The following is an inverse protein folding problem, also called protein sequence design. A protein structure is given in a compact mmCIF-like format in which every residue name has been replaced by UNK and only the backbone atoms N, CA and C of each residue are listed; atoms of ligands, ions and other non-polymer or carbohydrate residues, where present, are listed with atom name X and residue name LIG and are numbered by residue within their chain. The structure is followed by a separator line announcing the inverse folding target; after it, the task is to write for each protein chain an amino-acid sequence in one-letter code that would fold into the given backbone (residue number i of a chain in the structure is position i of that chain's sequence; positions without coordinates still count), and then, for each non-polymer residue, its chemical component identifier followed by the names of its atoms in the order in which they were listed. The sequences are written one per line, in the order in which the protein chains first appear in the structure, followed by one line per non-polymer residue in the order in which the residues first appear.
data_IF_474217848444
#
_entry.id   IF_474217848444
#
_cell.length_a   1.000
_cell.length_b   1.000
_cell.length_c   1.000
_cell.angle_alpha   90.00
_cell.angle_beta   90.00
_cell.angle_gamma   90.00
#
_symmetry.space_group_name_H-M   'P 1'
#
loop_
_entity.id
_entity.type
_entity.pdbx_description
1 polymer ?
#
# COMPACT_ATOMS: atom_id res chain seq x y z
N UNK A 1 9.36 -2.95 33.18
CA UNK A 1 10.51 -2.16 32.99
C UNK A 1 10.07 -0.87 32.28
N UNK A 2 10.73 0.06 32.29
CA UNK A 2 9.94 1.31 31.47
C UNK A 2 10.92 1.32 30.17
N UNK A 3 10.37 1.45 28.84
CA UNK A 3 11.63 1.95 27.49
C UNK A 3 11.81 3.40 27.92
N UNK A 4 12.82 4.18 27.97
CA UNK A 4 13.35 5.04 28.09
C UNK A 4 13.88 5.44 26.79
N UNK A 5 14.54 4.45 25.65
CA UNK A 5 15.01 4.80 24.24
C UNK A 5 14.08 3.87 23.81
N UNK A 6 14.06 4.20 22.58
CA UNK A 6 13.40 3.27 21.42
C UNK A 6 13.74 3.96 19.92
N UNK A 7 14.48 2.70 19.05
CA UNK A 7 14.45 2.55 17.87
C UNK A 7 14.16 2.40 16.90
N UNK A 8 13.33 2.95 16.03
CA UNK A 8 12.36 2.74 14.85
C UNK A 8 13.42 2.88 12.98
N UNK A 9 13.79 1.30 12.53
CA UNK A 9 14.54 1.27 11.64
C UNK A 9 13.50 1.33 10.38
N UNK A 10 13.53 2.04 9.36
CA UNK A 10 13.04 2.43 8.41
C UNK A 10 11.96 3.65 8.72
N UNK A 11 12.46 4.95 7.98
CA UNK A 11 11.85 6.19 8.01
C UNK A 11 10.66 6.18 7.59
N UNK A 12 10.53 5.54 6.48
CA UNK A 12 9.23 6.01 5.55
C UNK A 12 7.88 6.04 6.21
N UNK A 13 6.40 6.08 5.71
CA UNK A 13 5.13 5.91 5.54
C UNK A 13 4.75 5.34 6.63
N UNK A 14 5.69 4.56 7.39
CA UNK A 14 4.90 3.92 9.04
C UNK A 14 6.21 3.89 9.73
N UNK A 15 7.43 4.08 9.25
CA UNK A 15 8.11 4.15 11.02
C UNK A 15 8.36 5.60 11.55
N UNK A 16 8.79 6.35 10.16
CA UNK A 16 8.51 7.77 10.94
C UNK A 16 7.50 8.42 11.51
N UNK A 17 5.92 8.20 11.35
CA UNK A 17 4.88 8.47 12.05
C UNK A 17 5.25 7.62 13.20
N UNK A 18 5.51 6.34 13.53
CA UNK A 18 5.63 5.27 14.88
C UNK A 18 6.42 6.19 15.67
N UNK A 19 7.91 6.77 14.94
CA UNK A 19 8.79 7.64 15.72
C UNK A 19 8.16 8.61 16.55
N UNK A 20 7.62 9.29 15.54
CA UNK A 20 6.85 10.68 16.20
C UNK A 20 5.74 10.40 17.04
N UNK A 21 5.23 9.02 16.98
CA UNK A 21 4.01 9.14 17.78
C UNK A 21 5.02 8.69 19.32
N UNK A 22 5.89 7.87 19.53
CA UNK A 22 6.79 7.77 20.72
C UNK A 22 6.97 8.66 21.06
N UNK A 23 8.14 9.87 20.44
CA UNK A 23 8.59 10.53 20.27
C UNK A 23 7.23 12.02 21.71
N UNK A 24 6.49 12.08 21.30
CA UNK A 24 5.73 13.28 21.28
C UNK A 24 4.81 13.16 22.60
N UNK A 25 5.22 11.18 22.99
CA UNK A 25 4.88 11.03 24.59
C UNK A 25 6.65 11.16 25.26
N UNK A 26 7.15 12.19 25.38
CA UNK A 26 8.67 12.38 25.55
C UNK A 26 9.42 11.58 25.68
N UNK A 27 9.31 10.35 25.06
CA UNK A 27 10.45 8.94 25.08
C UNK A 27 11.78 9.49 24.20
N UNK A 28 12.85 8.94 24.24
CA UNK A 28 13.89 8.84 23.41
C UNK A 28 13.63 7.84 22.19
N UNK A 29 13.41 8.57 21.10
CA UNK A 29 13.33 8.06 19.69
C UNK A 29 14.91 8.49 19.06
N UNK A 30 14.72 7.24 18.32
CA UNK A 30 16.50 7.33 17.37
C UNK A 30 15.74 6.52 16.04
N UNK A 31 15.35 7.09 15.38
CA UNK A 31 14.93 7.31 13.63
C UNK A 31 15.92 6.41 13.32
N UNK A 32 16.12 5.68 12.75
CA UNK A 32 17.51 4.48 11.84
C UNK A 32 16.95 4.71 10.26
N UNK A 33 17.42 5.44 9.02
CA UNK A 33 17.18 4.99 7.92
C UNK A 33 18.33 5.19 7.25
N UNK A 34 18.60 4.34 6.22
CA UNK A 34 20.06 3.93 5.04
C UNK A 34 20.22 5.36 4.14
N UNK A 35 18.88 6.36 3.94
CA UNK A 35 18.71 6.98 2.93
C UNK A 35 19.28 8.34 3.96
N UNK A 36 20.44 8.54 3.77
CA UNK A 36 21.07 10.30 4.14
C UNK A 36 20.19 11.42 3.97
N UNK A 37 19.05 11.83 3.05
CA UNK A 37 18.59 12.99 2.89
C UNK A 37 17.35 12.90 3.44
N UNK A 38 16.67 11.72 3.80
CA UNK A 38 15.78 11.38 4.58
C UNK A 38 16.00 11.79 6.06
N UNK A 39 17.47 11.04 6.85
CA UNK A 39 17.73 11.59 8.10
C UNK A 39 18.36 12.82 7.81
N UNK A 40 18.68 13.62 7.31
CA UNK A 40 19.27 15.15 7.44
C UNK A 40 18.19 15.93 7.53
N UNK A 41 17.35 15.69 6.71
CA UNK A 41 15.86 16.32 6.53
C UNK A 41 14.92 16.02 7.94
N UNK A 42 14.84 15.23 8.50
CA UNK A 42 14.35 14.75 9.60
C UNK A 42 14.81 15.61 10.99
N UNK A 43 16.30 15.46 11.07
CA UNK A 43 16.99 15.86 12.35
C UNK A 43 17.10 17.70 11.94
N UNK A 44 16.31 18.04 11.03
CA UNK A 44 15.69 19.39 11.03
C UNK A 44 14.56 19.71 11.30
N UNK A 45 13.52 18.79 11.85
CA UNK A 45 12.40 18.93 12.02
C UNK A 45 11.81 18.51 10.95
N UNK A 46 11.76 18.43 9.96
CA UNK A 46 10.97 18.25 8.36
C UNK A 46 10.60 17.00 8.27
N UNK A 47 9.91 16.57 7.14
CA UNK A 47 9.39 15.11 6.58
C UNK A 47 9.84 15.33 5.17
N UNK A 48 10.31 14.29 4.81
CA UNK A 48 10.16 13.53 3.32
C UNK A 48 9.19 12.79 2.78
N UNK A 49 8.38 12.97 3.59
CA UNK A 49 7.23 12.33 3.46
C UNK A 49 5.61 12.86 3.14
N UNK A 50 4.18 12.44 2.26
CA UNK A 50 3.51 13.36 2.92
C UNK A 50 2.15 12.42 3.42
N UNK A 51 2.49 13.18 4.56
CA UNK A 51 1.22 12.91 5.82
C UNK A 51 0.65 13.70 6.50
N UNK A 52 -0.58 14.79 6.42
CA UNK A 52 -1.07 15.48 7.04
C UNK A 52 -0.67 15.70 8.58
N UNK A 53 -0.53 16.79 8.90
CA UNK A 53 -0.50 17.10 10.61
C UNK A 53 0.96 16.76 10.96
N UNK A 54 1.52 15.63 10.19
CA UNK A 54 3.17 14.91 10.58
C UNK A 54 4.39 15.94 10.77
N UNK A 55 3.94 16.67 10.39
CA UNK A 55 5.50 18.03 10.18
C UNK A 55 5.53 18.13 11.32
N UNK A 56 4.49 19.13 11.98
CA UNK A 56 4.09 19.88 13.34
C UNK A 56 4.76 18.67 14.54
N UNK A 57 4.68 17.68 14.66
CA UNK A 57 4.77 16.40 15.39
C UNK A 57 6.52 16.43 15.22
N UNK A 58 7.00 16.27 13.82
CA UNK A 58 8.71 15.74 13.72
C UNK A 58 8.73 16.78 14.44
N UNK A 59 8.70 18.63 14.27
CA UNK A 59 9.75 19.27 14.40
C UNK A 59 9.48 20.08 15.94
N UNK A 60 8.36 19.37 16.62
CA UNK A 60 8.08 19.46 18.31
C UNK A 60 8.95 18.56 18.97
N UNK A 61 9.00 17.03 18.14
CA UNK A 61 9.91 16.19 18.40
C UNK A 61 11.44 16.43 18.63
N UNK A 62 11.61 17.22 17.54
CA UNK A 62 13.39 17.24 17.28
C UNK A 62 13.66 18.66 18.25
N UNK A 63 12.97 19.25 18.14
CA UNK A 63 13.42 20.52 19.14
C UNK A 63 13.19 20.65 20.31
N UNK A 64 12.35 19.78 20.70
CA UNK A 64 12.24 19.01 22.35
C UNK A 64 13.32 18.03 22.33
N UNK A 65 14.12 17.61 21.55
CA UNK A 65 15.31 16.24 21.74
C UNK A 65 14.83 15.39 22.15
N UNK A 66 13.19 14.72 21.49
CA UNK A 66 13.23 13.47 21.73
C UNK A 66 12.97 12.79 20.69
N UNK A 67 13.42 13.27 19.60
CA UNK A 67 13.19 12.66 18.02
C UNK A 67 14.90 12.48 17.74
N UNK A 68 15.60 12.03 17.15
CA UNK A 68 16.89 12.24 16.23
C UNK A 68 16.85 10.78 15.59
N UNK A 69 17.35 11.65 14.08
CA UNK A 69 17.60 10.25 12.96
C UNK A 69 18.94 10.64 12.68
N UNK A 70 19.99 8.72 12.41
CA UNK A 70 20.81 8.67 11.98
C UNK A 70 20.73 7.42 10.94
N UNK A 71 21.96 7.17 10.78
CA UNK A 71 22.29 5.98 9.22
C UNK A 71 22.66 4.95 10.16
N UNK A 72 22.72 5.24 11.26
CA UNK A 72 23.56 3.55 11.67
C UNK A 72 22.48 3.20 13.32
N UNK A 73 22.27 1.93 13.88
CA UNK A 73 21.54 1.38 15.16
C UNK A 73 22.53 2.31 15.95
N UNK A 74 21.93 2.39 17.37
CA UNK A 74 22.48 2.60 18.46
C UNK A 74 21.46 1.85 19.78
N UNK A 75 21.79 1.47 20.56
CA UNK A 75 21.69 0.16 21.33
C UNK A 75 20.49 1.41 22.04
N UNK A 76 19.36 0.94 22.14
CA UNK A 76 18.16 0.93 22.89
C UNK A 76 16.87 -0.11 23.48
N UNK A 77 16.29 0.02 24.17
CA UNK A 77 15.14 -0.87 24.64
C UNK A 77 14.09 -1.63 24.15
N UNK A 78 13.93 -0.51 22.92
CA UNK A 78 13.28 -1.20 21.91
C UNK A 78 13.48 -1.14 20.31
N UNK A 79 13.68 -1.83 19.77
CA UNK A 79 13.62 -1.66 18.10
C UNK A 79 12.66 -2.54 17.16
N UNK A 80 12.14 -0.83 16.74
CA UNK A 80 11.21 -1.64 15.53
C UNK A 80 11.43 -1.38 13.97
N UNK A 81 10.92 -2.74 13.30
CA UNK A 81 11.60 -2.41 12.21
C UNK A 81 10.49 -2.78 11.14
N UNK A 82 10.19 -1.08 10.56
CA UNK A 82 9.42 -1.04 9.47
C UNK A 82 10.21 -0.61 8.07
N UNK A 83 10.76 -1.44 7.81
CA UNK A 83 11.48 -1.45 6.26
C UNK A 83 10.49 -1.87 5.55
N UNK A 84 10.99 -1.45 4.07
CA UNK A 84 9.80 -2.29 2.91
C UNK A 84 9.99 -3.80 2.65
N UNK A 85 9.07 -4.56 2.28
CA UNK A 85 9.29 -6.23 1.92
C UNK A 85 8.80 -6.29 0.75
N UNK A 86 9.56 -5.87 -0.41
CA UNK A 86 8.58 -6.29 -2.20
C UNK A 86 8.92 -8.00 -2.09
N UNK A 87 8.38 -7.59 -3.75
CA UNK A 87 8.66 -8.88 -4.18
C UNK A 87 10.13 -9.11 -4.52
N UNK A 88 10.55 -10.66 -4.83
CA UNK A 88 11.85 -11.28 -5.41
C UNK A 88 11.11 -12.12 -6.70
N UNK A 89 11.72 -11.95 -7.72
CA UNK A 89 11.27 -12.69 -8.73
C UNK A 89 9.61 -12.84 -9.40
N UNK A 90 8.93 -14.40 -9.36
CA UNK A 90 7.84 -14.35 -9.75
C UNK A 90 6.92 -14.18 -8.68
N UNK A 91 6.68 -13.29 -7.53
CA UNK A 91 6.11 -12.77 -6.58
C UNK A 91 6.31 -13.50 -4.85
N UNK A 92 7.46 -13.40 -4.84
CA UNK A 92 8.33 -14.66 -4.00
C UNK A 92 8.67 -13.04 -2.78
N UNK A 93 8.09 -13.47 -1.55
CA UNK A 93 8.48 -12.49 -1.11
C UNK A 93 9.99 -12.14 -0.51
N UNK A 94 11.03 -10.95 -0.74
CA UNK A 94 12.33 -10.54 -0.37
C UNK A 94 11.97 -10.20 0.90
N UNK A 95 13.05 -10.93 1.80
CA UNK A 95 12.95 -10.51 3.24
C UNK A 95 15.06 -10.05 3.40
N UNK A 96 15.12 -9.74 2.20
CA UNK A 96 16.77 -9.28 2.14
C UNK A 96 16.60 -8.00 3.37
N UNK A 97 15.51 -7.28 2.87
CA UNK A 97 15.51 -5.41 3.80
C UNK A 97 15.55 -6.08 4.96
N UNK A 98 14.49 -6.90 6.19
CA UNK A 98 14.12 -7.15 7.25
C UNK A 98 15.55 -7.93 7.91
N UNK A 99 16.07 -8.54 7.01
CA UNK A 99 17.53 -9.20 7.39
C UNK A 99 18.41 -8.41 7.04
N UNK A 100 18.42 -7.44 6.71
CA UNK A 100 19.25 -6.29 6.88
C UNK A 100 19.21 -5.44 8.06
N UNK A 101 18.01 -5.39 7.99
CA UNK A 101 17.57 -4.31 9.60
C UNK A 101 18.06 -5.25 10.63
N UNK A 102 17.80 -6.63 10.57
CA UNK A 102 17.94 -7.27 11.92
C UNK A 102 19.60 -7.52 11.69
N UNK A 103 20.42 -7.65 10.74
CA UNK A 103 21.69 -7.79 10.61
C UNK A 103 22.06 -6.30 11.27
N UNK A 104 21.56 -5.07 11.04
CA UNK A 104 22.46 -3.31 11.99
C UNK A 104 21.87 -3.23 13.37
N UNK A 105 20.45 -3.68 13.75
CA UNK A 105 20.62 -3.90 14.92
C UNK A 105 21.41 -5.14 16.05
N UNK A 106 21.70 -6.25 14.84
CA UNK A 106 22.53 -7.05 15.91
C UNK A 106 23.62 -6.44 16.92
N UNK A 107 24.65 -5.57 16.59
CA UNK A 107 25.61 -5.76 17.12
C UNK A 107 25.55 -4.59 18.40
N UNK A 108 24.43 -4.04 18.93
CA UNK A 108 23.83 -2.67 19.69
C UNK A 108 22.77 -3.81 20.40
N UNK A 109 22.50 -5.04 20.19
CA UNK A 109 21.39 -5.51 21.14
C UNK A 109 21.89 -5.64 22.51
N UNK A 110 20.96 -5.65 23.59
CA UNK A 110 21.19 -6.06 24.84
C UNK A 110 20.11 -6.92 25.29
N UNK A 111 20.55 -7.25 26.38
CA UNK A 111 19.46 -8.17 27.29
C UNK A 111 18.69 -7.40 27.56
N UNK A 112 17.10 -8.01 27.74
CA UNK A 112 16.17 -7.03 27.92
C UNK A 112 15.76 -6.44 27.27
N UNK A 113 16.17 -6.46 25.88
CA UNK A 113 15.39 -5.83 24.70
C UNK A 113 14.23 -6.42 24.33
N UNK A 114 13.49 -5.31 23.65
CA UNK A 114 12.33 -6.20 22.61
C UNK A 114 12.43 -5.69 21.32
N UNK A 115 12.64 -6.57 20.10
CA UNK A 115 12.67 -6.16 19.02
C UNK A 115 11.09 -6.62 18.67
N UNK A 116 10.52 -5.77 17.91
CA UNK A 116 8.84 -5.64 17.29
C UNK A 116 9.30 -5.72 15.40
N UNK A 117 9.12 -6.84 14.30
CA UNK A 117 8.24 -6.45 13.08
C UNK A 117 7.48 -6.26 12.60
N UNK A 118 7.08 -4.80 12.14
CA UNK A 118 6.02 -4.20 11.74
C UNK A 118 6.06 -3.96 10.50
N UNK A 119 6.75 -4.35 9.16
CA UNK A 119 7.00 -4.46 8.02
C UNK A 119 5.86 -5.54 7.48
N UNK A 120 4.67 -5.48 6.74
CA UNK A 120 4.08 -6.23 5.99
C UNK A 120 4.63 -7.51 5.64
N UNK A 121 4.79 -8.86 6.54
CA UNK A 121 5.47 -10.08 6.31
C UNK A 121 5.09 -11.09 5.75
N UNK A 122 5.33 -12.26 5.24
CA UNK A 122 4.96 -13.73 5.08
C UNK A 122 4.83 -14.26 6.73
N UNK A 123 3.60 -15.27 6.71
CA UNK A 123 3.82 -16.02 8.10
C UNK A 123 5.20 -16.93 8.24
N UNK A 124 5.87 -16.97 9.33
CA UNK A 124 6.87 -17.21 9.91
C UNK A 124 7.91 -16.34 9.72
N UNK A 125 8.15 -15.10 9.34
CA UNK A 125 8.75 -14.02 9.42
C UNK A 125 9.84 -13.32 10.35
N UNK A 126 8.69 -13.30 11.31
CA UNK A 126 9.43 -13.13 12.33
C UNK A 126 10.11 -13.59 13.39
N UNK A 127 9.65 -15.26 13.32
CA UNK A 127 10.46 -16.31 13.73
C UNK A 127 11.89 -16.10 12.77
N UNK A 128 11.81 -16.53 11.56
CA UNK A 128 12.98 -16.25 10.92
C UNK A 128 13.97 -15.40 11.31
N UNK A 129 13.57 -13.66 11.54
CA UNK A 129 14.33 -12.96 12.12
C UNK A 129 15.02 -12.90 13.73
N UNK A 130 13.84 -13.82 14.32
CA UNK A 130 14.48 -14.16 15.64
C UNK A 130 15.66 -15.33 15.04
N UNK A 131 15.64 -16.31 14.23
CA UNK A 131 16.62 -17.11 14.14
C UNK A 131 17.91 -16.20 13.76
N UNK A 132 17.96 -15.09 12.38
CA UNK A 132 18.89 -14.39 12.10
C UNK A 132 19.85 -13.59 13.78
N UNK A 133 19.04 -12.88 14.21
CA UNK A 133 19.58 -12.28 15.12
C UNK A 133 20.31 -13.70 15.74
N UNK A 134 19.46 -14.54 16.80
CA UNK A 134 19.99 -16.14 17.57
C UNK A 134 21.42 -15.91 17.08
N UNK A 135 21.90 -16.48 15.83
CA UNK A 135 22.52 -17.00 14.77
C UNK A 135 24.03 -15.36 15.00
N UNK A 136 23.84 -14.14 15.12
CA UNK A 136 24.41 -13.59 15.07
C UNK A 136 25.15 -12.78 16.89
N UNK A 137 24.16 -13.48 17.12
CA UNK A 137 24.09 -13.18 18.85
C UNK A 137 24.08 -14.21 19.84
N UNK A 138 25.03 -15.03 19.71
CA UNK A 138 24.82 -16.52 20.33
C UNK A 138 25.38 -15.81 22.13
N UNK A 139 25.72 -14.86 22.41
CA UNK A 139 25.74 -13.93 23.71
C UNK A 139 24.42 -14.11 24.39
N UNK A 140 23.61 -13.91 23.59
CA UNK A 140 21.59 -13.63 24.04
C UNK A 140 21.20 -15.19 23.65
N UNK A 141 20.19 -15.30 24.47
CA UNK A 141 18.63 -16.21 24.63
C UNK A 141 17.61 -15.41 24.11
N UNK A 142 17.16 -16.17 22.41
CA UNK A 142 16.11 -15.99 22.06
C UNK A 142 14.76 -16.67 22.20
N UNK A 143 13.66 -16.42 21.85
CA UNK A 143 12.40 -17.04 22.11
C UNK A 143 12.17 -18.91 22.00
N UNK A 144 12.81 -18.57 20.84
CA UNK A 144 13.10 -20.10 20.18
C UNK A 144 14.30 -20.84 20.61
N UNK A 145 14.72 -20.42 21.92
CA UNK A 145 15.95 -21.19 22.93
C UNK A 145 15.47 -21.15 24.12
N UNK A 146 14.56 -20.26 24.97
CA UNK A 146 14.82 -19.90 26.12
C UNK A 146 13.30 -19.49 26.50
N UNK A 147 12.62 -19.74 25.25
CA UNK A 147 10.94 -19.81 25.78
C UNK A 147 10.56 -18.01 26.25
N UNK A 148 9.87 -18.04 27.89
CA UNK A 148 9.32 -17.18 28.23
C UNK A 148 10.85 -16.54 29.28
N UNK A 149 12.32 -17.16 29.41
CA UNK A 149 13.04 -16.81 30.15
C UNK A 149 14.31 -16.21 29.09
N UNK A 150 13.72 -16.23 27.70
CA UNK A 150 14.84 -15.37 26.66
C UNK A 150 15.20 -14.06 27.08
N UNK A 151 16.33 -13.89 26.96
CA UNK A 151 17.42 -12.50 27.20
C UNK A 151 16.39 -11.25 26.23
N UNK A 152 16.13 -11.73 25.38
CA UNK A 152 15.43 -10.76 23.90
C UNK A 152 14.10 -11.24 23.76
N UNK A 153 13.04 -10.43 23.96
CA UNK A 153 11.99 -10.37 23.30
C UNK A 153 11.22 -10.07 21.89
N UNK A 154 10.57 -10.94 21.14
CA UNK A 154 10.58 -10.38 20.13
C UNK A 154 8.65 -10.91 19.87
N UNK A 155 8.60 -10.10 19.10
CA UNK A 155 7.17 -9.98 18.56
C UNK A 155 6.55 -9.27 16.87
N UNK A 156 5.33 -9.43 16.68
CA UNK A 156 4.90 -9.01 15.65
C UNK A 156 3.52 -7.60 15.81
N UNK A 157 3.60 -7.02 14.99
CA UNK A 157 2.59 -5.88 15.29
C UNK A 157 2.35 -5.09 14.15
N UNK A 158 1.76 -5.71 13.25
CA UNK A 158 1.54 -5.25 12.09
C UNK A 158 0.97 -3.86 11.86
N UNK A 159 1.02 -2.80 11.18
CA UNK A 159 0.55 -1.69 11.19
C UNK A 159 -1.05 -1.74 10.38
N UNK A 160 -1.71 -0.46 10.57
CA UNK A 160 -2.93 -0.30 10.50
C UNK A 160 -3.71 0.76 10.36
N UNK A 161 -3.18 1.48 9.10
CA UNK A 161 -3.20 2.56 8.81
C UNK A 161 -3.77 3.16 7.37
N UNK A 162 -4.51 4.21 7.36
CA UNK A 162 -5.07 4.97 6.07
C UNK A 162 -3.69 6.24 5.68
N UNK A 163 -3.92 6.12 4.25
CA UNK A 163 -2.89 7.16 4.43
C UNK A 163 -3.21 8.40 4.43
N UNK A 164 -2.81 10.04 4.85
CA UNK A 164 -3.69 10.60 5.07
C UNK A 164 -4.22 11.02 6.11
N UNK A 165 -4.39 10.06 6.79
CA UNK A 165 -4.76 9.77 8.20
C UNK A 165 -3.74 8.74 9.28
N UNK A 166 -2.31 8.90 9.05
CA UNK A 166 -1.77 7.79 9.62
C UNK A 166 -1.67 8.17 11.26
N UNK A 167 -0.95 9.35 11.88
CA UNK A 167 -1.21 10.31 13.03
C UNK A 167 -2.23 9.84 13.69
N UNK A 168 -3.91 9.66 13.16
CA UNK A 168 -5.09 9.48 14.29
C UNK A 168 -5.36 7.88 14.10
N UNK A 169 -5.37 7.51 13.12
CA UNK A 169 -5.48 5.97 13.12
C UNK A 169 -4.26 5.35 13.80
N UNK A 170 -3.20 5.23 13.84
CA UNK A 170 -1.80 4.86 14.84
C UNK A 170 -2.52 5.11 16.12
N UNK A 171 -2.88 5.84 16.83
CA UNK A 171 -3.02 6.68 17.97
C UNK A 171 -4.27 5.53 18.41
N UNK A 172 -5.46 5.73 17.60
CA UNK A 172 -7.13 5.45 17.77
C UNK A 172 -7.09 4.13 17.76
N UNK A 173 -6.59 3.46 16.09
CA UNK A 173 -7.08 2.01 16.09
C UNK A 173 -7.04 1.36 17.01
N UNK A 174 -7.17 0.28 17.66
CA UNK A 174 -7.24 -1.16 18.01
C UNK A 174 -6.04 -2.03 17.04
N UNK A 175 -4.86 -2.68 18.06
CA UNK A 175 -3.29 -2.87 17.33
C UNK A 175 -3.33 -4.32 17.58
N UNK A 176 -3.17 -5.47 17.01
CA UNK A 176 -2.99 -6.76 16.68
C UNK A 176 -1.32 -7.11 17.79
N UNK A 177 -1.21 -7.73 18.36
CA UNK A 177 0.27 -7.98 19.24
C UNK A 177 0.20 -9.50 19.23
N UNK A 178 1.39 -10.18 18.34
CA UNK A 178 1.54 -11.26 17.95
C UNK A 178 3.13 -11.80 18.19
N UNK A 179 3.21 -11.84 20.08
CA UNK A 179 4.37 -12.33 20.35
C UNK A 179 4.72 -13.06 19.99
N UNK A 180 6.44 -14.10 20.17
CA UNK A 180 6.98 -15.53 19.82
C UNK A 180 6.45 -16.31 21.53
N UNK A 181 6.25 -15.18 22.17
CA UNK A 181 5.50 -15.97 23.66
C UNK A 181 4.77 -14.96 24.73
N UNK A 182 4.30 -15.41 25.37
CA UNK A 182 2.66 -14.23 26.52
C UNK A 182 3.23 -13.37 26.49
N UNK A 183 4.64 -13.56 27.60
CA UNK A 183 5.44 -12.07 27.97
C UNK A 183 6.58 -11.51 26.53
N UNK A 184 6.55 -12.03 25.44
CA UNK A 184 6.86 -10.93 24.32
C UNK A 184 5.62 -10.12 24.02
N UNK A 185 4.15 -10.52 24.21
CA UNK A 185 2.91 -10.13 23.70
C UNK A 185 3.05 -9.08 24.93
N UNK A 186 3.17 -9.11 25.98
CA UNK A 186 2.91 -8.42 27.16
C UNK A 186 3.88 -6.83 26.86
N UNK A 187 5.09 -7.45 26.78
CA UNK A 187 5.97 -6.50 26.51
C UNK A 187 5.42 -5.13 25.42
N UNK A 188 5.37 -6.20 24.25
CA UNK A 188 4.92 -5.14 23.21
C UNK A 188 3.62 -4.54 23.79
N UNK A 189 2.83 -4.91 23.97
CA UNK A 189 1.64 -4.05 24.50
C UNK A 189 1.83 -2.58 25.56
N UNK A 190 3.09 -3.33 26.53
CA UNK A 190 3.46 -1.91 27.19
C UNK A 190 3.83 -1.12 26.49
N UNK A 191 4.70 -1.36 25.02
CA UNK A 191 5.62 -0.35 24.45
C UNK A 191 4.54 0.53 23.73
N UNK A 192 3.58 0.16 23.22
CA UNK A 192 2.27 0.79 22.27
C UNK A 192 1.38 1.45 23.36
N UNK A 193 0.96 1.27 24.12
CA UNK A 193 0.43 1.97 25.51
C UNK A 193 0.90 2.97 25.60
N UNK A 194 2.07 3.40 25.81
CA UNK A 194 2.64 4.90 25.58
C UNK A 194 1.72 5.72 24.66
N UNK A 195 1.54 5.33 23.68
CA UNK A 195 0.68 6.14 22.87
C UNK A 195 -0.44 6.04 22.70
N UNK A 196 -0.49 4.55 22.62
CA UNK A 196 -2.25 3.72 21.93
C UNK A 196 -2.82 4.58 22.66
N UNK A 197 -4.26 4.52 22.13
CA UNK A 197 -5.66 4.93 23.10
C UNK A 197 -6.50 3.82 22.43
N UNK A 198 -6.68 2.97 21.18
CA UNK A 198 -7.26 1.88 21.25
C UNK A 198 -6.76 0.33 22.00
N UNK A 199 -7.21 -1.02 21.68
CA UNK A 199 -7.26 -2.02 22.39
C UNK A 199 -5.79 -2.86 22.01
N UNK A 200 -4.98 -3.48 22.85
CA UNK A 200 -3.80 -4.43 22.24
C UNK A 200 -4.28 -5.16 22.56
N UNK A 201 -4.81 -5.83 20.97
CA UNK A 201 -5.21 -7.17 21.04
C UNK A 201 -4.26 -8.10 21.15
N UNK A 202 -4.06 -8.85 21.78
CA UNK A 202 -3.20 -10.15 21.81
C UNK A 202 -3.51 -11.57 21.23
N UNK A 203 -2.40 -11.97 20.86
CA UNK A 203 -2.28 -13.07 20.11
C UNK A 203 -1.02 -14.05 19.69
N UNK A 204 -0.27 -14.94 18.94
CA UNK A 204 0.72 -14.83 18.83
C UNK A 204 1.20 -14.51 17.52
N UNK A 205 2.92 -14.52 16.95
CA UNK A 205 2.88 -14.06 15.80
C UNK A 205 2.93 -14.41 14.57
N UNK A 206 2.88 -15.95 14.35
CA UNK A 206 2.21 -16.23 12.92
C UNK A 206 0.99 -15.78 13.06
N UNK A 207 -0.66 -16.04 13.92
CA UNK A 207 -1.46 -15.17 13.31
C UNK A 207 -1.88 -13.67 13.21
N UNK A 208 -1.38 -13.25 14.37
CA UNK A 208 -0.70 -11.92 13.73
C UNK A 208 -0.18 -11.38 12.28
N UNK A 209 0.95 -12.23 11.71
CA UNK A 209 1.11 -12.17 10.61
C UNK A 209 -0.12 -12.28 9.06
N UNK A 210 -0.37 -13.59 9.28
CA UNK A 210 -1.68 -14.14 8.87
C UNK A 210 -2.76 -13.09 9.08
N UNK A 211 -3.23 -12.48 10.00
CA UNK A 211 -4.11 -11.40 10.48
C UNK A 211 -4.37 -10.01 9.15
N UNK A 212 -2.78 -10.17 9.17
CA UNK A 212 -2.42 -8.28 8.74
C UNK A 212 -2.80 -8.92 6.75
N UNK A 213 -2.33 -10.38 6.25
CA UNK A 213 -1.99 -10.51 4.76
C UNK A 213 -3.83 -10.82 5.01
N UNK A 214 -4.21 -11.40 5.55
CA UNK A 214 -5.98 -12.18 5.20
C UNK A 214 -6.98 -10.67 5.23
N UNK A 215 -6.71 -9.86 5.55
CA UNK A 215 -7.21 -8.68 5.66
C UNK A 215 -7.04 -7.92 3.95
N UNK A 216 -6.28 -8.33 3.46
CA UNK A 216 -5.70 -7.34 2.25
C UNK A 216 -6.49 -8.22 0.98
N UNK A 217 -6.12 -9.66 1.50
CA UNK A 217 -6.49 -10.83 0.27
C UNK A 217 -8.28 -10.76 0.87
N UNK A 218 -8.56 -10.72 1.88
CA UNK A 218 -10.30 -10.21 2.00
C UNK A 218 -10.36 -9.49 0.87
N UNK A 219 -10.14 -7.95 0.84
CA UNK A 219 -10.54 -6.82 -0.13
C UNK A 219 -9.90 -7.48 -1.42
N UNK A 220 -9.08 -7.92 -1.92
CA UNK A 220 -8.60 -8.57 -3.06
C UNK A 220 -9.65 -9.32 -3.73
N UNK A 221 -9.91 -10.69 -3.04
CA UNK A 221 -10.68 -11.58 -3.48
C UNK A 221 -12.22 -10.97 -4.37
N UNK A 222 -12.93 -9.84 -3.04
CA UNK A 222 -13.61 -9.23 -3.33
C UNK A 222 -14.10 -7.90 -4.50
N UNK A 223 -12.60 -7.41 -4.81
CA UNK A 223 -12.60 -6.71 -5.66
C UNK A 223 -12.77 -7.36 -7.21
N UNK A 224 -12.18 -8.65 -6.99
CA UNK A 224 -11.95 -10.00 -8.49
C UNK A 224 -13.48 -10.39 -8.18
N UNK A 225 -14.34 -10.81 -7.39
CA UNK A 225 -15.67 -11.14 -7.69
C UNK A 225 -16.58 -9.82 -8.54
N UNK A 226 -16.05 -8.30 -7.99
CA UNK A 226 -16.83 -7.50 -8.68
C UNK A 226 -16.43 -7.55 -9.95
N UNK A 227 -15.33 -7.45 -10.57
CA UNK A 227 -14.36 -7.29 -11.60
C UNK A 227 -15.03 -8.73 -12.75
N UNK A 228 -14.47 -9.87 -12.17
CA UNK A 228 -15.49 -11.28 -12.94
C UNK A 228 -17.30 -10.93 -13.09
N UNK A 229 -18.00 -10.42 -11.86
CA UNK A 229 -18.80 -9.95 -12.39
C UNK A 229 -19.31 -8.61 -13.56
N UNK A 230 -18.19 -7.70 -13.54
CA UNK A 230 -18.34 -7.02 -14.75
C UNK A 230 -18.12 -7.32 -16.38
N UNK A 231 -17.83 -8.14 -15.83
CA UNK A 231 -17.01 -9.00 -17.34
C UNK A 231 -18.36 -9.61 -18.04
N UNK A 232 -18.93 -10.66 -16.78
CA UNK A 232 -20.07 -11.05 -17.38
C UNK A 232 -21.36 -10.46 -17.54
N UNK A 233 -21.62 -9.05 -17.24
CA UNK A 233 -22.53 -8.27 -17.05
C UNK A 233 -22.25 -7.62 -18.84
N UNK A 234 -21.11 -7.15 -18.84
CA UNK A 234 -21.18 -6.48 -20.36
C UNK A 234 -21.53 -7.76 -21.30
N UNK A 235 -20.77 -8.96 -21.27
CA UNK A 235 -21.48 -9.56 -22.35
C UNK A 235 -22.87 -9.56 -22.48
N UNK A 236 -23.84 -10.02 -21.20
CA UNK A 236 -25.14 -10.14 -21.16
C UNK A 236 -25.93 -8.40 -21.40
N UNK A 237 -25.16 -7.51 -21.35
CA UNK A 237 -25.88 -6.14 -21.25
C UNK A 237 -26.66 -5.62 -20.40
N UNK A 238 -26.18 -6.35 -19.42
CA UNK A 238 -26.40 -6.10 -17.82
C UNK A 238 -25.42 -5.23 -17.04
N UNK A 239 -25.89 -4.03 -16.36
CA UNK A 239 -25.68 -2.88 -15.53
C UNK A 239 -25.27 -3.29 -14.78
N UNK A 240 -23.59 -3.41 -14.45
CA UNK A 240 -23.24 -4.51 -13.12
C UNK A 240 -23.24 -3.30 -12.10
N UNK A 241 -23.32 -1.77 -12.05
CA UNK A 241 -23.53 -0.71 -11.06
C UNK A 241 -24.54 -1.02 -9.87
N UNK A 242 -25.91 -1.03 -11.42
CA UNK A 242 -27.18 -1.63 -10.97
C UNK A 242 -27.32 -2.34 -10.37
N UNK A 243 -26.80 -3.22 -10.85
CA UNK A 243 -26.72 -5.22 -10.77
C UNK A 243 -26.47 -5.08 -8.88
N UNK A 244 -24.95 -4.35 -9.02
CA UNK A 244 -24.37 -4.54 -7.51
C UNK A 244 -25.52 -3.59 -6.38
N UNK A 245 -25.54 -2.60 -6.55
CA UNK A 245 -26.51 -1.75 -5.54
C UNK A 245 -27.84 -2.40 -5.59
N UNK A 246 -28.37 -3.37 -6.44
CA UNK A 246 -29.56 -3.78 -5.93
C UNK A 246 -29.05 -5.13 -4.94
N UNK A 247 -27.87 -5.93 -5.27
CA UNK A 247 -27.99 -6.71 -4.71
C UNK A 247 -26.93 -6.30 -3.13
N UNK A 248 -26.63 -5.36 -3.07
CA UNK A 248 -25.88 -4.87 -1.64
C UNK A 248 -27.27 -4.59 -0.91
N UNK A 249 -28.51 -4.65 -1.20
CA UNK A 249 -29.72 -4.20 -0.61
C UNK A 249 -29.94 -5.34 0.71
N UNK A 250 -29.63 -6.58 0.29
CA UNK A 250 -29.40 -7.64 1.06
C UNK A 250 -28.57 -7.80 2.34
N UNK A 251 -28.85 -7.57 3.74
CA UNK A 251 -28.13 -7.10 4.82
C UNK A 251 -26.59 -8.14 4.74
N UNK A 252 -26.48 -8.98 4.23
CA UNK A 252 -25.26 -9.90 4.04
C UNK A 252 -24.49 -10.04 3.20
N UNK A 253 -24.85 -9.02 2.18
CA UNK A 253 -24.30 -8.98 0.57
C UNK A 253 -23.26 -7.29 1.01
N UNK A 254 -21.91 -7.61 0.54
CA UNK A 254 -21.26 -6.06 0.22
C UNK A 254 -20.79 -6.43 -0.84
N UNK A 255 -20.90 -6.28 -1.98
CA UNK A 255 -20.22 -6.39 -3.47
C UNK A 255 -19.41 -5.51 -3.17
N UNK A 256 -17.98 -5.49 -3.84
CA UNK A 256 -17.08 -4.36 -3.74
C UNK A 256 -17.42 -3.65 -4.97
N UNK A 257 -17.21 -2.29 -5.52
CA UNK A 257 -16.68 -1.82 -6.79
C UNK A 257 -15.91 -1.99 -7.79
N UNK A 258 -16.42 -2.70 -8.93
CA UNK A 258 -15.34 -3.00 -9.96
C UNK A 258 -14.78 -1.93 -10.74
N UNK A 259 -13.42 -1.98 -11.19
CA UNK A 259 -12.60 -1.26 -11.64
C UNK A 259 -11.76 -1.89 -12.68
N UNK A 260 -10.37 -0.94 -13.07
CA UNK A 260 -9.46 -0.72 -14.24
C UNK A 260 -8.42 -2.43 -13.70
N UNK A 261 -8.36 -2.62 -12.72
CA UNK A 261 -7.90 -3.39 -11.94
C UNK A 261 -7.29 -2.96 -10.40
N UNK A 262 -6.35 -4.13 -9.68
CA UNK A 262 -5.84 -3.55 -8.56
C UNK A 262 -4.36 -3.10 -8.56
N UNK A 263 -4.33 -2.04 -7.88
CA UNK A 263 -2.83 -1.50 -7.47
C UNK A 263 -2.17 -1.18 -6.31
N UNK A 264 -1.58 -0.78 -6.44
CA UNK A 264 -0.70 -0.37 -5.30
C UNK A 264 0.67 -1.27 -4.16
N UNK A 265 0.67 -0.84 -2.93
CA UNK A 265 1.84 -1.63 -2.73
C UNK A 265 1.23 -2.81 -1.86
N UNK A 266 -0.01 -2.93 -1.00
CA UNK A 266 -0.45 -3.73 -0.32
C UNK A 266 -1.36 -4.86 -1.07
N UNK A 267 -2.95 -4.67 -1.53
CA UNK A 267 -3.37 -5.45 -2.20
C UNK A 267 -2.82 -5.68 -3.30
N UNK A 268 -2.33 -5.66 -4.11
CA UNK A 268 -1.44 -5.91 -5.11
C UNK A 268 -0.23 -7.00 -4.70
N UNK A 269 -0.19 -7.09 -3.79
CA UNK A 269 1.43 -7.20 -3.18
C UNK A 269 0.91 -8.74 -1.94
N UNK A 270 0.46 -8.46 -1.23
CA UNK A 270 0.11 -9.53 -0.21
C UNK A 270 -0.16 -10.81 -0.02
N UNK A 271 -1.39 -10.44 -1.16
CA UNK A 271 -1.99 -11.84 -1.18
C UNK A 271 -1.16 -12.60 -1.90
N UNK A 272 0.27 -12.71 -2.74
CA UNK A 272 0.93 -13.41 -3.11
C UNK A 272 1.74 -14.11 -2.01
N UNK A 273 1.80 -13.05 -0.89
CA UNK A 273 2.21 -14.12 -0.15
C UNK A 273 1.99 -15.05 0.30
N UNK A 274 0.76 -15.29 0.42
CA UNK A 274 0.00 -16.27 1.58
C UNK A 274 0.07 -17.58 0.17
N UNK A 275 -0.31 -17.17 -1.21
CA UNK A 275 -0.23 -17.86 -2.56
C UNK A 275 1.31 -18.41 -2.58
N UNK A 276 2.90 -17.67 -2.85
CA UNK A 276 3.75 -18.45 -2.36
C UNK A 276 4.09 -19.67 -1.74
N UNK A 277 3.22 -19.41 -0.38
CA UNK A 277 4.23 -20.40 0.48
C UNK A 277 3.05 -21.74 1.15
N UNK A 278 1.74 -21.08 0.23
CA UNK A 278 0.66 -22.29 0.11
C UNK A 278 0.25 -22.32 -1.26
N UNK A 279 1.18 -22.76 -2.30
CA UNK A 279 0.49 -22.85 -3.62
C UNK A 279 -0.78 -23.72 -3.91
N UNK A 280 -1.11 -24.93 -3.25
CA UNK A 280 -1.65 -25.67 -3.71
C UNK A 280 -3.32 -25.47 -2.67
N UNK A 281 -3.18 -25.09 -1.43
CA UNK A 281 -4.19 -24.61 -1.07
C UNK A 281 -4.99 -23.40 -0.96
N UNK A 282 -3.93 -22.23 -1.15
CA UNK A 282 -4.44 -20.81 -1.78
C UNK A 282 -4.84 -20.61 -3.19
N UNK A 283 -6.29 -21.52 -3.75
CA UNK A 283 -6.79 -21.69 -4.79
C UNK A 283 -7.61 -20.57 -5.17
N UNK A 284 -8.61 -19.62 -4.86
CA UNK A 284 -9.40 -18.68 -4.52
C UNK A 284 -8.07 -17.03 -4.45
N UNK A 285 -7.55 -17.54 -3.62
CA UNK A 285 -6.30 -16.18 -3.75
C UNK A 285 -5.87 -15.62 -5.01
N UNK A 286 -5.28 -17.26 -5.05
CA UNK A 286 -4.37 -17.13 -6.63
C UNK A 286 -5.22 -16.45 -7.57
N UNK A 287 -5.99 -17.04 -8.06
CA UNK A 287 -7.42 -16.33 -8.81
C UNK A 287 -8.14 -15.34 -9.16
N UNK A 288 -8.35 -14.81 -8.11
CA UNK A 288 -8.67 -13.49 -7.51
C UNK A 288 -7.32 -12.47 -8.16
N UNK A 289 -6.20 -12.84 -7.66
CA UNK A 289 -5.06 -12.41 -8.64
C UNK A 289 -5.57 -12.35 -10.06
N UNK A 290 -5.35 -13.62 -10.34
CA UNK A 290 -5.43 -13.73 -11.73
C UNK A 290 -6.15 -13.12 -12.68
N UNK A 291 -7.72 -12.65 -11.84
CA UNK A 291 -8.78 -11.86 -12.14
C UNK A 291 -8.43 -10.40 -12.13
N UNK A 292 -8.07 -10.13 -11.40
CA UNK A 292 -7.57 -8.61 -11.18
C UNK A 292 -6.42 -8.34 -12.30
N UNK A 293 -5.43 -8.46 -12.26
CA UNK A 293 -4.32 -8.49 -12.88
C UNK A 293 -4.66 -8.59 -14.44
N UNK A 294 -5.80 -10.06 -15.00
CA UNK A 294 -6.50 -9.73 -16.33
C UNK A 294 -6.85 -8.49 -16.60
N UNK A 295 -7.92 -7.67 -15.14
CA UNK A 295 -8.79 -6.79 -15.69
C UNK A 295 -8.27 -5.64 -16.62
N UNK A 296 -6.86 -4.89 -16.72
CA UNK A 296 -6.52 -4.05 -17.35
C UNK A 296 -6.35 -4.37 -18.86
N UNK A 297 -5.53 -5.81 -18.69
CA UNK A 297 -6.29 -6.29 -20.34
C UNK A 297 -7.55 -5.97 -21.02
N UNK A 298 -8.23 -6.77 -20.41
CA UNK A 298 -9.87 -6.50 -20.78
C UNK A 298 -10.13 -5.22 -20.70
N UNK A 299 -10.21 -3.99 -19.92
CA UNK A 299 -9.98 -2.75 -20.32
C UNK A 299 -9.03 -1.97 -21.68
N UNK A 300 -8.16 -2.14 -21.63
CA UNK A 300 -7.73 -2.10 -23.17
C UNK A 300 -8.84 -3.14 -24.23
N UNK A 301 -8.77 -3.81 -24.34
CA UNK A 301 -10.01 -4.34 -25.34
C UNK A 301 -11.11 -3.79 -25.75
N UNK A 302 -11.83 -3.25 -24.51
CA UNK A 302 -13.09 -2.69 -24.45
C UNK A 302 -12.73 -0.96 -25.40
N UNK A 303 -11.26 -0.49 -25.09
CA UNK A 303 -11.04 0.93 -25.80
C UNK A 303 -10.61 0.66 -27.05
N UNK A 304 -10.01 -0.77 -27.55
CA UNK A 304 -9.93 -0.76 -28.78
C UNK A 304 -11.15 -1.18 -29.87
N UNK A 305 -12.59 -1.82 -29.23
CA UNK A 305 -13.93 -2.13 -29.37
C UNK A 305 -14.54 -0.11 -30.02
N UNK A 306 -14.38 0.44 -28.62
CA UNK A 306 -14.78 1.68 -28.90
C UNK A 306 -14.13 2.93 -29.95
N UNK A 307 -12.91 2.26 -30.18
CA UNK A 307 -12.06 2.54 -31.09
C UNK A 307 -12.59 2.72 -33.24
N UNK A 308 -12.71 1.19 -32.56
CA UNK A 308 -13.01 0.69 -33.62
C UNK A 308 -14.86 0.93 -34.19
N UNK A 309 -15.46 1.20 -33.68
CA UNK A 309 -16.87 1.65 -33.59
C UNK A 309 -17.02 3.27 -33.58
N UNK A 310 -15.87 4.25 -33.46
CA UNK A 310 -15.49 5.09 -33.66
C UNK A 310 -14.82 5.64 -35.17
N UNK A 311 -14.53 4.97 -35.45
CA UNK A 311 -13.64 4.98 -36.64
C UNK A 311 -14.55 4.26 -38.04
N UNK A 312 -15.67 3.10 -37.33
CA UNK A 312 -16.51 2.53 -38.30
C UNK A 312 -17.92 3.72 -38.90
N UNK A 313 -17.91 4.93 -37.81
CA UNK A 313 -19.27 5.87 -37.74
C UNK A 313 -18.67 7.09 -38.32
N UNK A 314 -17.03 7.05 -38.66
CA UNK A 314 -16.95 8.23 -38.94
C UNK A 314 -15.62 8.32 -40.16
N UNK A 315 -15.49 9.49 -40.99
CA UNK A 315 -14.46 9.26 -41.93
C UNK A 315 -12.94 9.52 -41.55
N UNK A 316 -12.82 9.27 -39.79
CA UNK A 316 -11.54 9.83 -39.09
C UNK A 316 -10.59 8.55 -39.87
N UNK A 317 -9.25 8.93 -39.96
CA UNK A 317 -8.06 7.67 -39.90
C UNK A 317 -7.63 7.36 -38.45
N UNK A 318 -6.93 6.07 -38.28
CA UNK A 318 -6.91 5.59 -37.02
C UNK A 318 -5.89 6.73 -36.35
N UNK A 319 -5.11 7.48 -36.92
CA UNK A 319 -3.92 8.68 -36.82
C UNK A 319 -4.45 9.84 -36.05
N UNK A 320 -5.96 9.92 -36.68
CA UNK A 320 -6.73 10.86 -36.17
C UNK A 320 -7.80 10.88 -34.95
N UNK A 321 -7.82 10.09 -34.47
CA UNK A 321 -8.65 9.50 -33.59
C UNK A 321 -7.47 9.79 -32.32
N UNK A 322 -8.49 10.51 -31.11
CA UNK A 322 -7.78 10.89 -29.87
C UNK A 322 -8.32 10.17 -29.21
N UNK A 323 -7.50 9.87 -28.30
CA UNK A 323 -8.04 8.32 -27.24
C UNK A 323 -7.47 9.86 -25.72
N UNK A 324 -8.55 10.01 -24.70
CA UNK A 324 -8.16 10.29 -23.90
C UNK A 324 -8.61 9.63 -21.85
N UNK A 325 -7.27 9.39 -21.74
CA UNK A 325 -7.37 8.43 -20.05
C UNK A 325 -7.65 9.91 -19.25
N UNK A 326 -8.27 9.53 -17.96
CA UNK A 326 -8.80 10.08 -16.98
C UNK A 326 -8.10 9.20 -16.06
N UNK A 327 -7.16 9.88 -15.22
CA UNK A 327 -6.22 9.31 -13.97
C UNK A 327 -5.42 8.37 -14.52
N UNK A 328 -4.39 8.66 -13.80
CA UNK A 328 -2.66 7.51 -13.68
C UNK A 328 -2.77 7.05 -12.49
N UNK A 329 -2.64 7.43 -11.18
CA UNK A 329 -3.45 7.24 -9.74
C UNK A 329 -3.64 5.80 -9.40
N UNK A 330 -3.13 4.98 -8.83
CA UNK A 330 -3.67 3.61 -8.40
C UNK A 330 -5.03 3.50 -7.30
N UNK A 331 -5.08 5.41 -6.74
CA UNK A 331 -5.99 5.46 -5.72
C UNK A 331 -6.73 6.80 -6.11
N UNK A 332 -8.07 7.36 -6.51
CA UNK A 332 -8.19 8.71 -6.38
C UNK A 332 -7.59 9.48 -5.33
N UNK A 333 -7.32 10.96 -5.87
CA UNK A 333 -6.88 12.35 -5.06
C UNK A 333 -5.46 12.12 -4.81
N UNK A 334 -4.89 11.12 -5.11
CA UNK A 334 -3.03 10.97 -4.85
C UNK A 334 -2.33 11.03 -5.97
N UNK A 335 -0.91 11.06 -5.65
CA UNK A 335 0.48 10.98 -6.85
C UNK A 335 0.66 10.21 -6.94
N UNK A 336 0.62 8.86 -6.19
CA UNK A 336 1.22 8.25 -6.65
C UNK A 336 0.77 6.76 -7.42
N UNK A 337 2.00 7.28 -8.77
CA UNK A 337 1.74 5.75 -9.58
C UNK A 337 2.55 4.89 -9.57
N UNK A 338 2.88 4.13 -8.92
CA UNK A 338 3.32 2.95 -8.37
C UNK A 338 2.47 1.38 -8.64
N UNK A 339 2.97 0.98 -8.93
CA UNK A 339 2.06 -0.34 -9.36
C UNK A 339 0.67 -0.17 -9.88
N UNK A 340 0.35 0.94 -10.37
CA UNK A 340 -0.40 1.74 -11.02
C UNK A 340 -1.18 1.08 -12.37
N UNK A 341 -2.81 0.27 -11.99
CA UNK A 341 -3.34 -0.23 -13.81
C UNK A 341 -3.64 0.71 -14.58
N UNK A 342 -3.94 1.93 -14.16
CA UNK A 342 -4.40 3.12 -14.66
C UNK A 342 -3.28 3.52 -15.41
N UNK A 343 -2.00 3.64 -15.03
CA UNK A 343 -0.80 3.99 -15.97
C UNK A 343 -0.41 2.71 -16.78
N UNK A 344 -1.00 1.47 -16.84
CA UNK A 344 -0.61 0.33 -17.48
C UNK A 344 -1.52 0.21 -18.71
N UNK A 345 -2.54 0.80 -18.53
CA UNK A 345 -3.31 1.06 -19.63
C UNK A 345 -3.07 1.56 -20.72
N UNK A 346 -2.65 3.37 -19.72
CA UNK A 346 -2.77 4.33 -20.68
C UNK A 346 -1.46 3.98 -21.34
N UNK A 347 -0.31 3.55 -20.81
CA UNK A 347 0.77 3.06 -21.19
C UNK A 347 0.52 1.97 -22.44
N UNK A 348 -0.17 1.32 -22.65
CA UNK A 348 -0.61 0.16 -23.41
C UNK A 348 -0.88 0.70 -24.73
N UNK A 349 -2.42 1.64 -23.85
CA UNK A 349 -3.49 2.49 -25.50
C UNK A 349 -2.32 3.09 -25.97
N UNK A 350 -1.64 3.93 -25.62
CA UNK A 350 -0.64 4.99 -26.26
C UNK A 350 0.49 3.84 -26.85
N UNK A 351 0.62 2.82 -26.82
CA UNK A 351 1.78 1.37 -27.48
C UNK A 351 0.95 1.27 -28.62
N UNK A 352 -0.18 0.52 -28.70
CA UNK A 352 -0.55 0.27 -30.36
C UNK A 352 -1.51 1.68 -30.62
N UNK A 353 -1.98 2.27 -30.06
CA UNK A 353 -2.71 3.50 -30.88
C UNK A 353 -1.80 4.73 -31.55
N UNK A 354 -2.20 4.91 -33.01
CA UNK A 354 -1.42 5.36 -33.56
C UNK A 354 -1.87 6.58 -33.69
N UNK A 355 -2.96 7.58 -33.21
CA UNK A 355 -3.36 8.54 -33.36
C UNK A 355 -2.67 9.30 -31.53
N UNK A 356 -2.86 10.19 -31.12
CA UNK A 356 -2.83 10.96 -30.05
C UNK A 356 -3.46 10.21 -28.84
N UNK A 357 -2.60 10.21 -27.82
CA UNK A 357 -2.80 9.10 -26.45
C UNK A 357 -2.66 10.47 -25.24
N UNK A 358 -3.70 11.14 -24.93
CA UNK A 358 -3.62 12.20 -24.12
C UNK A 358 -4.60 11.50 -22.72
N UNK A 359 -3.33 12.12 -21.93
CA UNK A 359 -3.55 11.80 -20.15
C UNK A 359 -4.00 12.58 -19.47
N UNK A 360 -5.12 12.47 -18.53
CA UNK A 360 -5.34 13.53 -17.45
C UNK A 360 -5.17 13.05 -15.83
N UNK A 361 -4.35 13.86 -15.25
CA UNK A 361 -4.02 13.34 -14.32
C UNK A 361 -3.65 14.40 -13.25
N UNK A 362 -4.87 15.18 -12.24
CA UNK A 362 -4.83 16.66 -11.78
C UNK A 362 -3.83 16.56 -10.14
N UNK A 363 -2.86 15.37 -10.07
CA UNK A 363 -2.63 15.22 -8.77
C UNK A 363 -0.81 14.95 -9.50
N UNK A 364 -0.84 15.11 -10.93
CA UNK A 364 0.92 15.33 -11.24
C UNK A 364 1.33 16.50 -12.08
N UNK A 365 2.77 16.83 -11.64
CA UNK A 365 2.86 18.15 -12.54
C UNK A 365 3.25 17.81 -14.28
N UNK A 366 4.04 16.32 -14.09
CA UNK A 366 4.88 15.77 -15.54
C UNK A 366 4.46 14.35 -15.52
N UNK A 367 4.94 14.08 -16.44
CA UNK A 367 4.66 12.54 -17.10
C UNK A 367 6.05 11.69 -16.29
N UNK A 368 5.40 10.95 -15.54
CA UNK A 368 6.29 9.31 -15.36
C UNK A 368 7.30 9.40 -16.65
N UNK A 369 8.26 8.71 -16.45
CA UNK A 369 9.13 8.13 -17.21
C UNK A 369 8.53 7.08 -18.46
N UNK A 370 7.69 6.48 -17.85
CA UNK A 370 7.00 5.86 -18.56
C UNK A 370 6.57 5.98 -19.53
N UNK A 371 5.51 7.10 -19.34
CA UNK A 371 4.55 7.71 -20.69
C UNK A 371 5.70 8.78 -21.43
N UNK A 372 6.67 8.93 -21.44
CA UNK A 372 7.71 10.32 -22.31
C UNK A 372 7.78 9.92 -23.56
N UNK A 373 7.23 10.74 -23.69
CA UNK A 373 7.29 10.61 -25.56
C UNK A 373 5.93 9.60 -26.28
N UNK A 374 5.36 9.27 -25.18
CA UNK A 374 3.98 7.93 -25.89
C UNK A 374 2.73 8.75 -25.65
N UNK A 375 2.45 9.70 -24.59
CA UNK A 375 1.30 10.38 -24.27
C UNK A 375 1.57 11.89 -24.10
N UNK A 376 0.46 12.90 -24.14
CA UNK A 376 0.81 13.58 -24.08
C UNK A 376 -0.37 14.18 -22.25
N UNK A 377 0.30 14.93 -21.55
CA UNK A 377 -0.41 15.09 -20.56
C UNK A 377 -1.31 16.10 -20.92
N UNK A 378 -2.15 16.20 -20.48
CA UNK A 378 -3.38 17.18 -21.01
C UNK A 378 -4.13 17.65 -19.59
N UNK A 379 -4.98 18.85 -20.01
CA UNK A 379 -5.56 19.45 -19.10
C UNK A 379 -6.92 18.73 -19.17
N UNK A 380 -7.96 18.99 -18.08
CA UNK A 380 -9.63 18.39 -17.67
C UNK A 380 -9.64 18.97 -19.31
N UNK A 381 -10.54 19.76 -19.57
CA UNK A 381 -10.69 20.74 -20.37
C UNK A 381 -10.86 20.69 -21.83
N UNK A 382 -9.56 20.79 -21.93
CA UNK A 382 -8.84 20.08 -22.84
C UNK A 382 -8.64 19.23 -23.78
N UNK A 383 -8.43 17.97 -23.06
CA UNK A 383 -8.31 16.60 -23.30
C UNK A 383 -10.45 16.50 -23.07
N UNK A 384 -11.29 16.93 -23.07
CA UNK A 384 -12.97 16.88 -22.77
C UNK A 384 -13.04 17.48 -24.12
N UNK A 385 -12.97 18.27 -24.46
CA UNK A 385 -12.63 18.54 -25.86
C UNK A 385 -11.94 18.53 -27.29
N UNK A 386 -11.30 17.78 -26.93
CA UNK A 386 -10.30 17.50 -28.32
C UNK A 386 -10.58 15.86 -28.17
N UNK A 387 -10.57 15.16 -27.26
CA UNK A 387 -11.28 13.33 -27.50
C UNK A 387 -12.12 12.88 -28.41
N UNK A 388 -11.83 12.04 -29.03
CA UNK A 388 -13.26 10.95 -29.75
C UNK A 388 -13.46 9.80 -28.39
N UNK A 389 -12.71 9.50 -27.95
CA UNK A 389 -12.90 8.34 -26.84
C UNK A 389 -12.29 8.95 -25.64
N UNK A 390 -13.54 8.68 -25.07
CA UNK A 390 -13.00 9.18 -23.04
C UNK A 390 -12.55 7.23 -22.36
N UNK A 391 -11.88 7.35 -21.59
CA UNK A 391 -11.51 6.40 -21.02
C UNK A 391 -11.05 6.78 -18.92
N UNK A 392 -12.20 6.22 -18.33
CA UNK A 392 -12.28 6.34 -17.05
C UNK A 392 -11.78 5.73 -16.12
N UNK A 393 -10.23 6.16 -15.80
CA UNK A 393 -9.72 4.64 -14.69
C UNK A 393 -9.35 4.90 -13.71
N UNK A 394 -9.66 6.54 -12.83
CA UNK A 394 -9.49 6.63 -11.55
C UNK A 394 -10.42 7.96 -11.11
N UNK A 395 -11.51 7.48 -9.95
CA UNK A 395 -12.66 8.57 -9.30
C UNK A 395 -12.18 9.72 -9.00
N UNK A 396 -11.29 10.44 -9.53
CA UNK A 396 -10.78 11.52 -8.90
C UNK A 396 -11.73 12.75 -8.15
N UNK A 397 -11.94 13.41 -7.66
CA UNK A 397 -12.74 14.27 -6.97
C UNK A 397 -13.34 15.14 -8.66
N UNK A 398 -12.13 16.10 -8.83
CA UNK A 398 -12.19 16.70 -10.03
C UNK A 398 -12.86 16.11 -11.47
N UNK A 399 -12.79 14.93 -11.50
CA UNK A 399 -13.69 13.96 -12.65
C UNK A 399 -15.09 13.79 -11.98
N UNK A 400 -15.52 13.32 -10.86
CA UNK A 400 -16.60 13.28 -10.39
C UNK A 400 -17.54 14.46 -10.27
N UNK A 401 -16.87 16.06 -10.37
CA UNK A 401 -17.24 17.00 -10.44
C UNK A 401 -18.09 17.38 -11.61
N UNK A 402 -17.38 16.76 -12.67
CA UNK A 402 -17.57 17.14 -13.92
C UNK A 402 -19.20 16.72 -13.85
N UNK A 403 -20.32 17.52 -14.90
CA UNK A 403 -21.82 17.42 -14.59
C UNK A 403 -21.78 16.28 -16.15
N UNK A 404 -22.70 15.11 -15.69
CA UNK A 404 -22.80 14.07 -16.74
C UNK A 404 -23.16 14.57 -18.47
N UNK A 405 -23.93 15.87 -18.49
CA UNK A 405 -24.33 16.60 -19.34
C UNK A 405 -23.40 17.62 -20.12
N UNK A 406 -21.98 17.68 -19.34
CA UNK A 406 -20.48 18.14 -20.34
C UNK A 406 -20.25 17.12 -20.73
N UNK A 407 -20.18 15.80 -20.64
CA UNK A 407 -19.26 14.76 -21.60
C UNK A 407 -20.16 14.45 -22.75
N UNK A 408 -20.16 14.79 -23.93
CA UNK A 408 -20.38 14.72 -25.18
C UNK A 408 -19.85 13.67 -25.94
N UNK A 409 -18.91 13.11 -25.49
CA UNK A 409 -18.47 12.15 -26.55
C UNK A 409 -19.47 10.69 -26.55
N UNK A 410 -19.44 10.43 -27.45
CA UNK A 410 -20.23 8.94 -27.82
C UNK A 410 -19.63 7.82 -27.36
N UNK A 411 -18.46 7.45 -27.19
CA UNK A 411 -17.20 6.29 -27.01
C UNK A 411 -16.74 6.74 -25.68
N UNK A 412 -17.09 6.30 -24.74
CA UNK A 412 -16.81 6.93 -23.15
C UNK A 412 -16.41 4.99 -23.01
N UNK A 413 -15.48 4.52 -22.23
CA UNK A 413 -15.54 3.42 -21.48
C UNK A 413 -14.81 3.83 -19.75
N UNK A 414 -15.85 3.70 -19.06
CA UNK A 414 -16.01 4.14 -17.95
C UNK A 414 -15.64 3.12 -16.60
N UNK A 415 -15.09 2.78 -16.64
CA UNK A 415 -14.75 1.67 -15.69
C UNK A 415 -15.02 2.15 -13.97
N UNK A 416 -15.17 3.06 -13.84
CA UNK A 416 -15.25 3.02 -12.61
C UNK A 416 -16.96 4.14 -12.14
N UNK A 417 -18.01 3.72 -13.42
CA UNK A 417 -18.98 3.95 -12.84
C UNK A 417 -19.56 5.92 -12.87
N UNK A 418 -18.89 6.58 -13.31
CA UNK A 418 -18.30 7.76 -13.39
C UNK A 418 -19.64 9.28 -14.14
N UNK A 419 -19.64 8.56 -15.13
CA UNK A 419 -19.86 9.55 -16.68
C UNK A 419 -20.76 8.70 -17.04
N UNK A 420 -21.80 7.76 -16.14
CA UNK A 420 -23.06 7.42 -16.95
C UNK A 420 -24.37 7.93 -16.72
#
# INVERSE_FOLDING_TARGET
MSFTTISVIGLGYIGLPTAAAFASRQKQVIGVDINQHAVDTINRGEIHIVEPALGNVVRTAVDGGFLRATTTPVEADAYLIAVPTPFKGEHDPDMAYVKAAAKSIAPVLKKGALVILESTSPVGATEQMAGWLAGMRPDLTFPQQAGEQADVNIAYCPERVLPGQVMVELIKNDRVIGGMTPVCSARASALYKIFLEGECVVTNSRTAEMCKLTENSFRDVNIAFANELSLICAEQGINVWELIRLANRHPRVNILQPGPGVGGHCIAVDPWFIVAQNPQQARLIRTAREVNDGKPHWVVDQVKAAVADCLAATDKRASEVKIACFGLAFKPNIDDLRESPAMGIAQSIARWHSGETLVVEPNIRQLPKKLDGLCTLAKLDAALAAADVLVMLVDHDEFKAIPGDAVHQRYVVDTKGVWR
#
